data_IF_369845056079
#
_entry.id   IF_369845056079
#
_cell.length_a   1.000
_cell.length_b   1.000
_cell.length_c   1.000
_cell.angle_alpha   90.00
_cell.angle_beta   90.00
_cell.angle_gamma   90.00
#
_symmetry.space_group_name_H-M   'P 1'
#
loop_
_entity.id
_entity.type
_entity.pdbx_description
1 polymer ?
#
# COMPACT_ATOMS: atom_id res chain seq x y z
N UNK A 1 10.77 -5.32 21.89
CA UNK A 1 10.08 -5.11 20.48
C UNK A 1 9.74 -6.04 19.79
N UNK A 2 8.77 -6.64 19.60
CA UNK A 2 7.98 -7.97 18.67
C UNK A 2 9.39 -8.32 17.83
N UNK A 3 9.94 -9.33 17.64
CA UNK A 3 11.32 -10.23 16.64
C UNK A 3 10.47 -10.19 15.40
N UNK A 4 10.53 -9.49 14.62
CA UNK A 4 10.18 -9.95 12.88
C UNK A 4 10.70 -11.24 12.92
N UNK A 5 10.03 -12.00 12.97
CA UNK A 5 11.20 -13.68 12.39
C UNK A 5 11.50 -13.37 11.00
N UNK A 6 12.74 -13.37 10.29
CA UNK A 6 12.92 -13.03 9.33
C UNK A 6 12.51 -14.03 8.10
N UNK A 7 11.65 -12.94 7.25
CA UNK A 7 10.68 -13.34 6.42
C UNK A 7 11.94 -13.89 5.00
N UNK A 8 12.17 -15.48 5.33
CA UNK A 8 12.95 -16.07 4.09
C UNK A 8 12.04 -16.06 2.76
N UNK A 9 12.55 -15.62 1.94
CA UNK A 9 12.25 -15.17 0.32
C UNK A 9 11.75 -14.03 -0.01
N UNK A 10 11.62 -12.97 1.21
CA UNK A 10 11.57 -11.43 0.98
C UNK A 10 13.26 -11.07 0.48
N UNK A 11 13.45 -10.55 -1.04
CA UNK A 11 13.87 -9.75 -1.36
C UNK A 11 14.19 -8.19 -0.82
N UNK A 12 14.95 -8.00 0.24
CA UNK A 12 15.19 -6.44 0.38
C UNK A 12 15.64 -6.32 -0.41
N UNK A 13 15.04 -4.58 -0.84
CA UNK A 13 14.74 -3.97 -2.14
C UNK A 13 16.21 -2.88 -1.80
N UNK A 14 16.89 -2.58 -2.91
CA UNK A 14 17.97 -1.57 -2.88
C UNK A 14 16.98 -0.15 -2.39
N UNK A 15 17.89 1.16 -2.24
CA UNK A 15 16.99 2.22 -1.69
C UNK A 15 16.57 2.76 -2.91
N UNK A 16 16.47 2.53 -4.47
CA UNK A 16 16.40 2.85 -5.42
C UNK A 16 15.20 2.11 -6.11
N UNK A 17 15.60 0.53 -5.47
CA UNK A 17 14.63 0.16 -6.00
C UNK A 17 13.00 0.88 -4.89
N UNK A 18 12.93 0.95 -3.68
CA UNK A 18 12.07 1.26 -2.80
C UNK A 18 11.61 2.44 -3.80
N UNK A 19 12.33 3.31 -4.29
CA UNK A 19 12.23 4.79 -4.54
C UNK A 19 11.18 4.77 -6.23
N UNK A 20 11.62 3.68 -6.53
CA UNK A 20 10.83 3.15 -7.98
C UNK A 20 9.27 2.24 -7.46
N UNK A 21 8.87 1.77 -6.17
CA UNK A 21 7.83 1.78 -6.09
C UNK A 21 7.12 2.82 -6.05
N UNK A 22 5.63 3.66 -7.21
CA UNK A 22 5.18 4.63 -7.07
C UNK A 22 4.36 4.06 -6.88
N UNK A 23 3.92 2.85 -5.58
CA UNK A 23 2.34 2.59 -5.50
C UNK A 23 2.24 3.44 -4.49
N UNK A 24 0.86 4.49 -4.44
CA UNK A 24 0.20 4.95 -3.41
C UNK A 24 -0.52 3.87 -2.67
N UNK A 25 -0.61 4.07 -1.05
CA UNK A 25 -1.42 3.04 -0.36
C UNK A 25 -2.92 2.37 -0.77
N UNK A 26 -2.68 0.88 -1.40
CA UNK A 26 -3.62 0.26 -1.67
C UNK A 26 -5.07 0.32 -0.53
N UNK A 27 -6.21 0.44 -1.19
CA UNK A 27 -7.23 0.58 -0.29
C UNK A 27 -8.26 -0.25 -1.46
N UNK A 28 -9.43 -1.13 -0.58
CA UNK A 28 -10.56 -1.76 -1.23
C UNK A 28 -12.27 -0.98 -0.45
N UNK A 29 -13.23 -1.51 -1.35
CA UNK A 29 -14.10 -1.47 -0.68
C UNK A 29 -14.60 -1.74 0.44
N UNK A 30 -13.76 -3.16 0.84
CA UNK A 30 -14.27 -4.15 2.03
C UNK A 30 -12.81 -3.44 3.17
N UNK A 31 -11.82 -2.28 2.64
CA UNK A 31 -11.18 -2.07 3.53
C UNK A 31 -10.94 -0.26 3.00
N UNK A 32 -11.35 0.33 3.76
CA UNK A 32 -11.52 1.86 2.60
C UNK A 32 -10.65 2.61 4.05
N UNK A 33 -9.65 1.66 4.16
CA UNK A 33 -8.41 2.57 5.23
C UNK A 33 -7.69 3.35 4.48
N UNK A 34 -8.07 4.29 4.49
CA UNK A 34 -6.79 5.89 3.90
C UNK A 34 -6.39 6.36 4.77
N UNK A 35 -5.25 7.30 5.11
CA UNK A 35 -4.83 8.35 6.10
C UNK A 35 -5.45 9.52 6.03
N UNK A 36 -5.73 9.99 6.81
CA UNK A 36 -6.43 11.86 7.20
C UNK A 36 -6.39 12.15 5.73
N UNK A 37 -6.73 13.17 5.79
CA UNK A 37 -6.80 14.02 4.61
C UNK A 37 -6.68 13.00 2.85
N UNK A 38 -7.10 12.13 2.89
CA UNK A 38 -6.84 11.15 1.60
C UNK A 38 -8.60 10.30 1.62
N UNK A 39 -8.95 10.27 0.76
CA UNK A 39 -10.18 9.30 0.16
C UNK A 39 -9.02 7.75 -0.53
N UNK A 40 -10.42 6.98 -0.43
CA UNK A 40 -10.02 5.61 -1.39
C UNK A 40 -10.76 5.67 -2.65
N UNK A 41 -10.25 5.80 -3.64
CA UNK A 41 -10.36 6.01 -5.18
C UNK A 41 -10.77 4.63 -5.45
N UNK A 42 -11.63 3.88 -5.67
CA UNK A 42 -12.03 2.84 -6.55
C UNK A 42 -11.78 3.04 -8.05
N UNK A 43 -11.02 1.93 -8.48
CA UNK A 43 -10.75 2.43 -10.48
C UNK A 43 -11.28 0.87 -10.38
N UNK A 44 -11.36 0.11 -10.44
CA UNK A 44 -12.27 -1.48 -10.93
C UNK A 44 -13.51 -1.81 -10.47
N UNK A 45 -14.31 -2.80 -10.67
CA UNK A 45 -15.49 -3.58 -10.36
C UNK A 45 -15.13 -4.54 -9.29
N UNK A 46 -14.27 -5.10 -9.12
CA UNK A 46 -13.71 -6.11 -8.23
C UNK A 46 -13.37 -5.30 -6.41
N UNK A 47 -13.61 -3.87 -6.75
CA UNK A 47 -13.41 -3.18 -5.46
C UNK A 47 -11.97 -2.82 -5.55
N UNK A 48 -10.87 -2.59 -6.29
CA UNK A 48 -9.41 -1.91 -6.06
C UNK A 48 -9.58 -0.94 -5.65
N UNK A 49 -8.95 -0.24 -4.55
CA UNK A 49 -8.62 1.00 -4.83
C UNK A 49 -7.49 2.03 -4.54
N UNK A 50 -7.00 2.98 -4.44
CA UNK A 50 -6.15 3.73 -4.21
C UNK A 50 -6.23 4.58 -3.23
N UNK A 51 -5.73 5.41 -2.19
CA UNK A 51 -5.58 6.34 -1.15
C UNK A 51 -5.06 7.56 -2.27
N UNK A 52 -6.25 8.63 -2.85
CA UNK A 52 -5.87 9.72 -3.19
C UNK A 52 -6.19 11.11 -2.35
N UNK A 53 -5.49 11.87 -2.23
CA UNK A 53 -5.37 13.24 -1.02
C UNK A 53 -6.78 14.02 -1.37
N UNK A 54 -6.94 14.62 -0.78
CA UNK A 54 -8.41 15.63 -0.58
C UNK A 54 -7.90 17.15 -1.13
#
# INVERSE_FOLDING_TARGET
MKNLKELTGVKVLAKNEQKLIKGGLGCSIEDPTCPPYSYCYIFNEYGDGRCVPL
#
